data_IF_425845381953
#
_entry.id   IF_425845381953
#
_cell.length_a   1.000
_cell.length_b   1.000
_cell.length_c   1.000
_cell.angle_alpha   90.00
_cell.angle_beta   90.00
_cell.angle_gamma   90.00
#
_symmetry.space_group_name_H-M   'P 1'
#
loop_
_entity.id
_entity.type
_entity.pdbx_description
1 polymer ?
#
# COMPACT_ATOMS: atom_id res chain seq x y z
N UNK A 1 17.96 33.38 24.97
CA UNK A 1 18.89 32.11 24.87
C UNK A 1 17.97 31.22 24.18
N UNK A 2 18.28 30.79 22.95
CA UNK A 2 17.90 29.80 22.26
C UNK A 2 18.31 28.22 23.06
N UNK A 3 17.61 27.53 23.38
CA UNK A 3 18.10 26.15 23.69
C UNK A 3 17.85 25.53 22.32
N UNK A 4 18.24 24.92 22.14
CA UNK A 4 18.34 24.01 20.97
C UNK A 4 17.47 22.69 21.60
N UNK A 5 16.19 22.38 20.53
CA UNK A 5 15.25 22.01 21.29
C UNK A 5 15.63 20.15 21.01
N UNK A 6 15.82 19.39 22.53
CA UNK A 6 16.35 18.11 22.36
C UNK A 6 15.46 17.45 20.96
N UNK A 7 16.56 16.75 20.47
CA UNK A 7 15.73 15.95 18.88
C UNK A 7 14.01 15.07 19.82
N UNK A 8 14.18 14.31 20.59
CA UNK A 8 13.18 13.89 20.95
C UNK A 8 12.08 14.39 21.27
N UNK A 9 12.27 15.83 22.16
CA UNK A 9 11.05 16.93 22.24
C UNK A 9 10.97 17.28 20.87
N UNK A 10 11.35 17.68 19.77
CA UNK A 10 10.93 17.89 18.65
C UNK A 10 10.25 16.87 18.14
N UNK A 11 10.87 15.83 17.99
CA UNK A 11 9.81 14.53 17.66
C UNK A 11 8.38 14.30 18.43
N UNK A 12 8.61 14.72 19.68
CA UNK A 12 7.06 14.39 20.13
C UNK A 12 6.00 15.49 20.07
N UNK A 13 6.74 16.74 20.01
CA UNK A 13 5.95 18.21 19.28
C UNK A 13 5.60 17.28 18.02
N UNK A 14 6.10 17.12 16.74
CA UNK A 14 5.96 16.79 15.42
C UNK A 14 4.34 15.80 15.87
N UNK A 15 4.91 14.74 17.01
CA UNK A 15 3.64 13.53 16.58
C UNK A 15 2.40 14.02 17.14
N UNK A 16 2.62 14.73 18.06
CA UNK A 16 1.29 15.46 18.57
C UNK A 16 0.97 16.52 17.59
N UNK A 17 1.36 17.04 16.95
CA UNK A 17 0.84 18.13 16.22
C UNK A 17 0.22 17.09 15.34
N UNK A 18 0.66 16.11 14.70
CA UNK A 18 0.30 15.11 13.80
C UNK A 18 -1.32 14.35 13.75
N UNK A 19 -1.05 13.72 14.97
CA UNK A 19 -2.07 13.36 15.58
C UNK A 19 -3.34 14.45 15.75
N UNK A 20 -3.24 15.71 16.01
CA UNK A 20 -4.29 16.90 16.76
C UNK A 20 -4.84 17.27 15.00
N UNK A 21 -4.13 17.04 13.89
CA UNK A 21 -4.24 17.62 12.25
C UNK A 21 -5.69 16.50 12.18
N UNK A 22 -4.86 15.23 12.34
CA UNK A 22 -5.35 13.76 11.82
C UNK A 22 -6.77 13.94 12.39
N UNK A 23 -7.10 14.39 13.87
CA UNK A 23 -7.73 14.07 14.47
C UNK A 23 -9.28 15.32 13.77
N UNK A 24 -8.63 16.61 13.72
CA UNK A 24 -9.49 17.39 12.70
C UNK A 24 -9.82 17.97 11.18
N UNK A 25 -9.43 16.44 11.09
CA UNK A 25 -9.14 16.53 9.12
C UNK A 25 -10.17 15.29 9.39
N UNK A 26 -10.23 14.50 10.25
CA UNK A 26 -11.01 13.49 9.69
C UNK A 26 -12.59 12.94 9.03
N UNK A 27 -13.11 14.13 8.57
CA UNK A 27 -14.05 14.73 7.90
C UNK A 27 -13.86 14.86 6.64
N UNK A 28 -12.46 15.61 6.38
CA UNK A 28 -11.88 15.33 4.54
C UNK A 28 -12.14 14.62 3.81
N UNK A 29 -12.58 14.11 2.94
CA UNK A 29 -12.76 12.54 2.05
C UNK A 29 -11.31 13.05 1.51
N UNK A 30 -10.73 14.27 0.82
CA UNK A 30 -9.55 13.96 0.25
C UNK A 30 -8.49 13.43 1.14
N UNK A 31 -8.66 13.99 2.55
CA UNK A 31 -7.05 13.12 3.56
C UNK A 31 -7.63 11.91 3.91
N UNK A 32 -8.58 11.38 3.94
CA UNK A 32 -9.64 9.88 3.90
C UNK A 32 -8.73 8.96 3.17
N UNK A 33 -9.17 9.37 1.77
CA UNK A 33 -8.66 8.63 0.78
C UNK A 33 -7.19 8.60 0.76
N UNK A 34 -6.87 9.35 0.41
CA UNK A 34 -5.02 9.42 0.65
C UNK A 34 -3.98 8.56 1.63
N UNK A 35 -5.16 8.10 3.27
CA UNK A 35 -4.63 7.51 4.19
C UNK A 35 -4.90 6.12 3.77
N UNK A 36 -6.55 5.54 3.40
CA UNK A 36 -6.52 4.60 2.56
C UNK A 36 -5.31 3.70 1.80
N UNK A 37 -5.60 4.80 0.65
CA UNK A 37 -4.64 4.69 -0.16
C UNK A 37 -2.57 3.86 0.14
N UNK A 38 -2.37 4.58 0.84
CA UNK A 38 -1.12 4.84 1.77
C UNK A 38 -1.01 3.29 2.46
N UNK A 39 -2.38 3.00 3.65
CA UNK A 39 -2.58 1.99 4.45
C UNK A 39 -2.58 0.59 3.65
N UNK A 40 -3.44 1.34 1.89
CA UNK A 40 -3.48 -0.56 1.54
C UNK A 40 -2.20 -1.16 0.97
N UNK A 41 -1.32 0.14 1.13
CA UNK A 41 0.21 0.21 -0.10
C UNK A 41 1.31 -0.97 0.85
N UNK A 42 1.04 -0.39 2.22
CA UNK A 42 1.78 -0.57 2.92
C UNK A 42 1.58 -2.03 3.38
N UNK A 43 0.21 -2.42 3.67
CA UNK A 43 -0.21 -3.85 3.41
C UNK A 43 -0.16 -4.99 2.36
N UNK A 44 0.44 -4.15 1.10
CA UNK A 44 0.27 -5.09 -0.18
C UNK A 44 1.86 -5.75 0.09
N UNK A 45 3.05 -4.02 0.14
CA UNK A 45 4.18 -4.69 0.70
C UNK A 45 4.48 -5.50 2.21
N UNK A 46 3.84 -5.65 2.46
CA UNK A 46 3.69 -6.62 4.24
C UNK A 46 3.78 -8.15 3.49
N UNK A 47 2.78 -8.36 2.72
CA UNK A 47 2.13 -9.46 2.22
C UNK A 47 3.30 -10.02 0.78
N UNK A 48 3.96 -8.99 0.47
CA UNK A 48 4.41 -9.18 -0.64
C UNK A 48 5.68 -10.73 -0.85
N UNK A 49 6.21 -11.20 0.16
CA UNK A 49 6.89 -12.17 0.73
C UNK A 49 5.77 -13.25 0.51
N UNK A 50 4.79 -13.25 1.23
CA UNK A 50 3.65 -14.65 1.23
C UNK A 50 3.50 -14.66 -0.30
N UNK A 51 2.90 -13.86 -1.16
CA UNK A 51 2.59 -13.89 -2.77
C UNK A 51 3.33 -14.14 -3.25
N UNK A 52 5.04 -13.65 -3.41
CA UNK A 52 5.51 -14.65 -4.38
C UNK A 52 5.80 -16.35 -3.71
N UNK A 53 5.40 -16.19 -2.40
CA UNK A 53 5.89 -17.98 -2.26
C UNK A 53 4.55 -18.65 -2.36
N UNK A 54 3.50 -18.01 -2.93
CA UNK A 54 2.20 -18.48 -3.26
C UNK A 54 2.71 -19.41 -4.62
N UNK A 55 2.35 -17.96 -5.26
CA UNK A 55 2.53 -18.16 -6.61
C UNK A 55 4.03 -19.16 -7.40
N UNK A 56 5.19 -19.03 -6.45
CA UNK A 56 6.12 -20.23 -6.85
C UNK A 56 5.43 -21.53 -6.83
N UNK A 57 4.86 -21.74 -5.49
CA UNK A 57 4.50 -22.87 -5.47
C UNK A 57 3.94 -23.98 -6.31
N UNK A 58 2.33 -22.57 -6.65
CA UNK A 58 1.26 -23.07 -7.95
C UNK A 58 2.07 -23.12 -9.12
N UNK A 59 3.25 -22.21 -9.10
CA UNK A 59 3.66 -22.59 -10.84
C UNK A 59 4.83 -24.21 -10.72
N UNK A 60 5.13 -24.24 -9.05
CA UNK A 60 5.79 -25.86 -9.40
C UNK A 60 4.90 -26.95 -9.45
N UNK A 61 3.37 -26.65 -8.88
CA UNK A 61 2.20 -28.10 -9.13
C UNK A 61 2.00 -28.02 -10.03
N UNK A 62 1.89 -26.79 -11.38
CA UNK A 62 1.58 -26.95 -12.50
C UNK A 62 2.75 -27.31 -13.45
N UNK A 63 3.55 -27.75 -13.42
CA UNK A 63 5.13 -28.08 -13.84
C UNK A 63 4.64 -29.71 -13.79
N UNK A 64 4.80 -29.80 -12.17
CA UNK A 64 4.62 -31.56 -12.18
C UNK A 64 3.37 -32.05 -13.32
N UNK A 65 2.29 -31.23 -12.82
CA UNK A 65 1.24 -31.85 -13.31
C UNK A 65 0.83 -32.03 -14.66
N UNK A 66 1.65 -31.27 -15.59
CA UNK A 66 1.92 -31.11 -16.56
C UNK A 66 2.78 -32.50 -17.32
N UNK A 67 3.18 -33.45 -16.34
CA UNK A 67 4.22 -34.21 -17.28
C UNK A 67 2.48 -35.13 -18.01
N UNK A 68 3.61 -35.69 -19.06
CA UNK A 68 2.27 -36.73 -20.15
C UNK A 68 2.74 -37.67 -19.73
N UNK A 69 1.09 -38.14 -18.84
CA UNK A 69 0.93 -39.89 -18.71
C UNK A 69 0.18 -40.84 -19.36
N UNK A 70 -1.24 -39.26 -19.62
CA UNK A 70 -2.17 -40.27 -20.66
C UNK A 70 -2.64 -39.30 -21.69
N UNK A 71 -3.74 -39.62 -22.62
CA UNK A 71 -4.12 -39.09 -23.56
C UNK A 71 -4.76 -37.85 -23.39
N UNK A 72 -5.53 -37.54 -22.09
CA UNK A 72 -6.20 -36.55 -21.77
C UNK A 72 -4.95 -35.20 -21.68
N UNK A 73 -3.52 -35.67 -20.86
CA UNK A 73 -2.60 -34.54 -20.86
C UNK A 73 -2.62 -33.43 -21.71
N UNK A 74 -2.93 -33.68 -23.22
CA UNK A 74 -3.11 -32.45 -24.22
C UNK A 74 -3.73 -31.62 -23.79
N UNK A 75 -4.99 -31.24 -23.91
CA UNK A 75 -5.92 -31.08 -23.01
C UNK A 75 -5.57 -29.93 -21.77
N UNK A 76 -5.10 -30.60 -20.90
CA UNK A 76 -4.44 -30.77 -20.08
C UNK A 76 -3.13 -29.41 -19.56
N UNK A 77 -2.43 -30.33 -20.82
CA UNK A 77 -1.22 -29.00 -20.83
C UNK A 77 -1.11 -27.70 -21.65
N UNK A 78 -2.11 -27.74 -22.19
CA UNK A 78 -2.98 -26.14 -22.78
C UNK A 78 -3.48 -25.26 -22.32
N UNK A 79 -4.55 -26.20 -21.16
CA UNK A 79 -5.12 -25.26 -19.68
C UNK A 79 -3.80 -25.43 -18.68
N UNK A 80 -2.80 -26.11 -18.66
CA UNK A 80 -1.80 -25.70 -17.43
C UNK A 80 -0.67 -24.61 -18.29
N UNK A 81 -0.25 -24.40 -19.14
CA UNK A 81 0.50 -23.58 -19.78
C UNK A 81 0.00 -21.99 -19.93
N UNK A 82 -1.56 -21.73 -20.14
CA UNK A 82 -2.72 -20.98 -19.89
C UNK A 82 -2.47 -20.07 -18.16
N UNK A 83 -2.27 -21.16 -17.59
CA UNK A 83 -2.25 -20.93 -16.12
C UNK A 83 -0.62 -20.54 -15.77
N UNK A 84 0.19 -21.06 -16.16
CA UNK A 84 1.57 -20.73 -16.15
C UNK A 84 1.88 -19.05 -16.35
N UNK A 85 1.65 -18.65 -17.72
CA UNK A 85 1.32 -17.51 -17.95
C UNK A 85 0.78 -16.23 -17.48
N UNK A 86 -0.45 -16.55 -16.96
CA UNK A 86 -1.32 -15.92 -15.51
C UNK A 86 -0.67 -16.01 -14.37
N UNK A 87 0.07 -17.16 -13.89
CA UNK A 87 1.27 -17.10 -12.54
C UNK A 87 2.29 -16.36 -12.80
N UNK A 88 3.26 -16.20 -14.17
CA UNK A 88 4.09 -15.41 -14.14
C UNK A 88 3.96 -13.88 -14.29
N UNK A 89 2.37 -13.32 -14.60
CA UNK A 89 1.98 -12.38 -14.91
C UNK A 89 1.62 -11.12 -13.45
N UNK A 90 1.15 -12.74 -12.66
CA UNK A 90 1.24 -12.50 -10.88
C UNK A 90 2.54 -12.16 -10.12
N UNK A 91 3.53 -13.17 -10.66
CA UNK A 91 4.73 -13.05 -10.31
C UNK A 91 5.63 -12.03 -10.69
N UNK A 92 5.28 -11.20 -11.80
CA UNK A 92 5.80 -9.53 -12.34
C UNK A 92 4.93 -8.35 -11.16
N UNK A 93 3.70 -8.85 -11.06
CA UNK A 93 2.97 -7.40 -10.28
C UNK A 93 3.63 -8.01 -8.79
N UNK A 94 3.47 -8.85 -8.17
CA UNK A 94 4.59 -8.79 -7.04
C UNK A 94 5.82 -8.52 -7.06
N UNK A 95 6.42 -8.69 -8.23
CA UNK A 95 8.42 -8.01 -8.33
C UNK A 95 8.33 -6.90 -8.64
N UNK A 96 7.51 -6.46 -9.56
CA UNK A 96 7.53 -4.78 -9.87
C UNK A 96 6.40 -3.93 -9.48
N UNK A 97 5.17 -4.31 -9.36
CA UNK A 97 4.27 -3.88 -9.30
C UNK A 97 4.00 -3.09 -7.95
N UNK A 98 4.69 -4.00 -6.78
CA UNK A 98 4.61 -4.11 -5.00
C UNK A 98 5.72 -3.14 -4.74
N UNK A 99 6.25 -1.91 -4.81
CA UNK A 99 7.59 -1.46 -4.47
C UNK A 99 7.84 -0.40 -3.42
N UNK A 100 8.21 -0.19 -2.75
CA UNK A 100 8.84 1.02 -1.55
C UNK A 100 8.27 2.20 -2.05
N UNK A 101 9.15 2.14 -3.24
CA UNK A 101 9.23 4.25 -4.21
C UNK A 101 7.53 4.18 -4.55
N UNK A 102 6.31 3.19 -4.42
CA UNK A 102 5.35 3.91 -4.91
C UNK A 102 4.60 3.64 -3.98
N UNK A 103 4.77 3.30 -2.60
CA UNK A 103 4.62 3.17 -0.91
C UNK A 103 4.77 4.82 -0.94
N UNK A 104 6.06 5.29 -0.89
CA UNK A 104 6.64 6.59 -0.56
C UNK A 104 6.04 7.71 -1.31
N UNK A 105 5.99 7.19 -2.35
CA UNK A 105 4.90 8.77 -2.98
C UNK A 105 3.44 8.91 -2.34
N UNK A 106 2.76 7.43 -1.97
CA UNK A 106 1.37 7.11 -2.05
C UNK A 106 1.34 8.10 -0.41
N UNK A 107 2.46 7.41 0.43
CA UNK A 107 2.26 8.43 1.78
C UNK A 107 2.33 9.81 1.79
N UNK A 108 3.40 10.39 0.83
CA UNK A 108 4.36 11.91 0.79
C UNK A 108 2.70 12.74 0.09
N UNK A 109 1.96 11.94 -0.87
CA UNK A 109 0.46 12.40 -0.96
C UNK A 109 0.11 12.70 0.01
N UNK A 110 -0.29 11.50 1.08
CA UNK A 110 -1.41 11.91 2.06
C UNK A 110 -0.60 12.53 3.18
N UNK A 111 0.60 13.07 2.92
CA UNK A 111 1.27 14.14 3.90
C UNK A 111 0.73 15.20 3.26
N UNK A 112 0.89 15.80 2.03
CA UNK A 112 0.35 17.15 1.70
C UNK A 112 -0.91 17.37 1.72
N UNK A 113 -1.75 16.01 1.63
CA UNK A 113 -3.43 16.23 1.74
C UNK A 113 -3.85 16.69 3.31
N UNK A 114 -2.66 16.39 4.29
CA UNK A 114 -2.93 16.73 5.87
C UNK A 114 -2.60 18.37 5.62
N UNK A 115 -1.57 18.73 5.02
CA UNK A 115 -0.88 20.08 5.14
C UNK A 115 -1.81 21.07 4.46
N UNK A 116 -2.20 20.66 3.38
CA UNK A 116 -3.49 21.52 2.65
C UNK A 116 -5.00 21.61 3.49
N UNK A 117 -5.21 20.92 4.34
CA UNK A 117 -6.38 20.88 5.17
C UNK A 117 -6.30 22.33 6.46
N UNK A 118 -4.76 22.10 6.62
CA UNK A 118 -4.38 23.40 7.26
C UNK A 118 -4.88 24.68 6.91
N UNK A 119 -4.96 25.27 5.50
CA UNK A 119 -5.50 26.30 5.37
C UNK A 119 -6.98 26.49 5.15
N UNK A 120 -7.45 25.69 5.21
CA UNK A 120 -9.27 25.60 5.67
C UNK A 120 -9.25 25.31 7.00
N UNK A 121 -8.72 24.90 7.86
CA UNK A 121 -9.75 24.42 9.59
C UNK A 121 -9.77 25.76 10.24
N UNK A 122 -9.29 27.16 9.92
CA UNK A 122 -9.36 28.54 10.53
C UNK A 122 -11.07 28.80 10.13
N UNK A 123 -11.23 28.33 8.97
CA UNK A 123 -12.52 28.63 8.85
C UNK A 123 -13.92 27.52 9.23
N UNK A 124 -13.64 26.67 9.41
CA UNK A 124 -14.71 25.52 9.41
C UNK A 124 -14.49 25.78 10.72
N UNK A 125 -13.74 26.12 11.63
CA UNK A 125 -13.73 26.13 13.38
C UNK A 125 -14.82 27.79 13.63
N UNK A 126 -14.82 28.41 12.90
CA UNK A 126 -15.35 29.74 13.27
C UNK A 126 -17.01 28.96 13.03
N UNK A 127 -17.17 28.22 11.91
CA UNK A 127 -18.66 27.43 11.30
C UNK A 127 -19.29 27.35 12.53
N UNK A 128 -18.43 26.59 13.45
CA UNK A 128 -19.11 25.09 14.05
C UNK A 128 -19.24 25.90 15.61
N UNK A 129 -19.04 27.31 15.77
CA UNK A 129 -19.55 28.35 17.03
C UNK A 129 -20.88 29.49 16.71
N UNK A 130 -21.29 29.06 15.58
CA UNK A 130 -22.64 29.92 15.44
C UNK A 130 -23.46 28.72 15.39
#
# INVERSE_FOLDING_TARGET
MNHPMDSEEFKQTCYSAVQWLRSNTRNSKLVQEENIMCGFYKNLISLKSVGIAFTIVAILILIISSAPTTPLSFVQSKTNMILIFVDIGVLLFWGLGVNEKIHSVLCEKYAYALLETLDTLPDRINENKL
#
